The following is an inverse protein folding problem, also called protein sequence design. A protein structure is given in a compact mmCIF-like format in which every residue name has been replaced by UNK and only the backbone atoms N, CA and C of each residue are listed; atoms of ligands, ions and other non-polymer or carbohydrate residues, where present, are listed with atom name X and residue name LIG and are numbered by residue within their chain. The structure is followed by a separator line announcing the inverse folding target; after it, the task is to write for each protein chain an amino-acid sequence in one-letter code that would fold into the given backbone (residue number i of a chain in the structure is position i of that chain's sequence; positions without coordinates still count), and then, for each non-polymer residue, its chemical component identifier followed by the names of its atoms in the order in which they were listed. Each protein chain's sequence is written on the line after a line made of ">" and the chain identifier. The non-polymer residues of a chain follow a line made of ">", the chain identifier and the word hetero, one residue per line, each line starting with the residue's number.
data_IF_463725250592
#
_entry.id   IF_463725250592
#
_cell.length_a   1.000
_cell.length_b   1.000
_cell.length_c   1.000
_cell.angle_alpha   90.00
_cell.angle_beta   90.00
_cell.angle_gamma   90.00
#
_symmetry.space_group_name_H-M   'P 1'
#
loop_
_entity.id
_entity.type
_entity.pdbx_description
1 polymer ?
#
# COMPACT_ATOMS: atom_id res chain seq x y z
N UNK A 1 -10.51 0.36 -6.35
CA UNK A 1 -9.60 0.07 -6.69
C UNK A 1 -8.35 0.25 -6.20
N UNK A 2 -7.31 -0.78 -5.93
CA UNK A 2 -6.68 -1.34 -5.15
C UNK A 2 -5.23 -0.45 -5.09
N UNK A 3 -4.63 0.41 -3.52
CA UNK A 3 -2.93 0.73 -4.15
C UNK A 3 -2.13 -0.11 -4.51
N UNK A 4 -2.05 -1.00 -5.11
CA UNK A 4 -1.19 -1.88 -5.51
C UNK A 4 -1.40 -1.55 -7.41
N UNK A 5 -2.31 -1.28 -7.79
CA UNK A 5 -2.84 -1.08 -9.07
C UNK A 5 -2.20 0.58 -9.53
N UNK A 6 -2.72 1.62 -8.28
CA UNK A 6 -2.26 2.69 -9.38
C UNK A 6 -0.76 2.87 -8.66
N UNK A 7 -0.12 1.98 -7.86
CA UNK A 7 1.67 2.21 -7.78
C UNK A 7 1.81 1.37 -9.07
N UNK A 8 1.40 0.23 -9.62
CA UNK A 8 2.11 -0.71 -10.68
C UNK A 8 1.94 0.61 -12.08
N UNK A 9 0.83 1.20 -11.95
CA UNK A 9 0.50 2.21 -13.10
C UNK A 9 1.59 2.94 -13.16
N UNK A 10 2.26 4.05 -12.23
CA UNK A 10 2.74 4.60 -12.27
C UNK A 10 4.15 4.30 -12.46
N UNK A 11 4.50 3.46 -12.03
CA UNK A 11 5.98 2.41 -12.38
C UNK A 11 6.07 2.08 -13.83
N UNK A 12 4.75 1.78 -13.99
CA UNK A 12 4.83 1.49 -16.16
C UNK A 12 4.96 2.95 -16.29
N UNK A 13 3.98 4.02 -15.98
CA UNK A 13 4.13 5.53 -16.77
C UNK A 13 5.52 5.96 -16.58
N UNK A 14 6.36 5.52 -15.52
CA UNK A 14 7.54 6.39 -14.86
C UNK A 14 8.76 5.74 -16.30
N UNK A 15 8.39 4.28 -16.67
CA UNK A 15 9.04 3.78 -17.19
C UNK A 15 8.99 4.30 -19.17
N UNK A 16 7.78 4.21 -19.11
CA UNK A 16 7.14 4.77 -20.31
C UNK A 16 7.43 6.35 -20.72
N UNK A 17 7.64 7.00 -19.88
CA UNK A 17 8.38 8.45 -20.23
C UNK A 17 9.47 8.48 -21.12
N UNK A 18 10.06 7.45 -21.41
CA UNK A 18 11.58 7.12 -21.96
C UNK A 18 10.95 7.35 -23.60
N UNK A 19 9.24 6.80 -24.24
CA UNK A 19 9.11 7.09 -25.19
C UNK A 19 8.48 7.95 -25.44
N UNK A 20 7.36 8.69 -24.59
CA UNK A 20 6.73 9.21 -24.67
C UNK A 20 5.98 10.58 -23.44
N UNK A 21 7.34 11.33 -23.22
CA UNK A 21 7.34 12.46 -22.02
C UNK A 21 6.09 12.94 -21.54
N UNK A 22 5.56 14.05 -22.69
CA UNK A 22 4.39 14.36 -22.31
C UNK A 22 2.76 13.74 -22.21
N UNK A 23 3.02 12.43 -22.45
CA UNK A 23 1.64 11.66 -22.30
C UNK A 23 1.81 11.28 -21.19
N UNK A 24 3.13 10.69 -20.49
CA UNK A 24 3.75 10.02 -19.16
C UNK A 24 3.61 11.16 -18.32
N UNK A 25 3.89 12.07 -18.37
CA UNK A 25 4.17 13.57 -17.66
C UNK A 25 2.78 13.80 -17.32
N UNK A 26 1.75 13.86 -18.19
CA UNK A 26 -0.08 14.18 -17.86
C UNK A 26 -0.81 12.77 -17.45
N UNK A 27 -0.26 11.86 -17.71
CA UNK A 27 -0.77 10.71 -16.83
C UNK A 27 -0.72 10.44 -15.39
N UNK A 28 1.10 10.62 -14.92
CA UNK A 28 1.27 10.57 -14.04
C UNK A 28 0.91 11.66 -12.65
N UNK A 29 0.58 12.56 -13.77
CA UNK A 29 0.02 14.25 -12.54
C UNK A 29 -1.05 13.92 -12.57
N UNK A 30 -1.61 12.90 -13.46
CA UNK A 30 -3.90 12.73 -13.26
C UNK A 30 -3.80 11.92 -11.94
N UNK A 31 -2.78 10.90 -11.93
CA UNK A 31 -2.93 10.38 -10.78
C UNK A 31 -2.44 10.70 -9.25
N UNK A 32 -0.98 11.29 -9.41
CA UNK A 32 -0.69 11.57 -7.98
C UNK A 32 -1.60 12.83 -7.49
N UNK A 33 -2.60 12.82 -8.29
CA UNK A 33 -4.25 13.87 -7.68
C UNK A 33 -5.16 12.67 -6.94
N UNK A 34 -5.19 11.94 -7.45
CA UNK A 34 -5.85 10.89 -7.16
C UNK A 34 -5.29 9.70 -5.71
N UNK A 35 -4.46 9.99 -5.39
CA UNK A 35 -3.38 9.03 -4.33
C UNK A 35 -3.66 9.57 -3.26
N UNK A 36 -4.33 10.50 -2.49
CA UNK A 36 -4.98 11.04 -1.27
C UNK A 36 -5.27 10.24 -0.75
N UNK A 37 -5.01 8.65 -1.20
CA UNK A 37 -5.74 7.41 -0.18
C UNK A 37 -3.97 7.00 -0.08
N UNK A 38 -3.21 6.83 -0.21
CA UNK A 38 -1.82 6.48 0.06
C UNK A 38 -1.28 6.71 1.10
N UNK A 39 -1.75 6.02 2.14
CA UNK A 39 -1.45 6.34 3.53
C UNK A 39 -1.52 4.60 4.65
N UNK A 40 -0.56 4.62 5.37
CA UNK A 40 -0.10 3.05 6.31
C UNK A 40 -1.90 2.59 6.44
N UNK A 41 -2.66 3.42 6.84
CA UNK A 41 -4.24 3.36 7.39
C UNK A 41 -5.01 2.55 6.47
N UNK A 42 -4.08 2.81 4.94
CA UNK A 42 -5.28 2.47 3.89
C UNK A 42 -4.77 1.59 2.70
N UNK A 43 -2.94 1.60 2.96
CA UNK A 43 -2.72 0.46 2.23
C UNK A 43 -2.43 -1.16 2.52
N UNK A 44 -3.10 -0.96 3.85
CA UNK A 44 -3.13 -2.41 4.55
C UNK A 44 -4.08 -3.60 3.95
N UNK A 45 -5.20 -2.38 3.47
CA UNK A 45 -6.62 -2.86 2.84
C UNK A 45 -5.37 -4.20 1.25
N UNK A 46 -4.77 -3.47 0.64
CA UNK A 46 -4.18 -4.28 0.27
C UNK A 46 -4.01 -6.07 0.14
N UNK A 47 -3.92 -6.02 1.42
CA UNK A 47 -3.73 -7.56 1.87
C UNK A 47 -4.50 -8.68 1.94
N UNK A 48 -6.22 -7.89 1.61
CA UNK A 48 -7.72 -8.36 0.89
C UNK A 48 -7.93 -8.05 -0.43
N UNK A 49 -6.40 -7.76 -1.31
CA UNK A 49 -7.11 -7.62 -2.34
C UNK A 49 -6.62 -9.00 -3.28
N UNK A 50 -8.18 -9.60 -3.77
CA UNK A 50 -8.00 -11.16 -4.17
C UNK A 50 -6.99 -11.50 -5.83
N UNK A 51 -6.87 -10.29 -6.27
CA UNK A 51 -6.07 -10.01 -7.31
C UNK A 51 -4.87 -9.82 -7.45
N UNK A 52 -4.41 -9.57 -6.27
CA UNK A 52 -3.09 -9.01 -6.07
C UNK A 52 -2.44 -10.42 -5.63
N UNK A 53 -0.93 -10.77 -6.46
CA UNK A 53 -0.50 -11.69 -6.40
C UNK A 53 -0.03 -12.47 -5.16
N UNK A 54 -0.02 -13.95 -4.60
CA UNK A 54 -0.21 -14.10 -3.32
C UNK A 54 0.92 -13.98 -2.46
N UNK A 55 2.03 -13.95 -3.16
CA UNK A 55 3.52 -13.78 -2.75
C UNK A 55 3.63 -12.24 -2.09
N UNK A 56 3.24 -11.40 -2.73
CA UNK A 56 2.80 -9.79 -2.51
C UNK A 56 2.50 -9.76 -1.48
N UNK A 57 0.91 -10.35 -1.56
CA UNK A 57 -0.06 -10.38 0.17
C UNK A 57 0.81 -11.51 0.84
N UNK A 58 1.34 -11.87 0.59
CA UNK A 58 2.52 -12.37 2.23
C UNK A 58 3.02 -11.72 2.33
N UNK A 59 3.97 -11.15 1.69
CA UNK A 59 5.06 -9.94 1.97
C UNK A 59 4.51 -8.79 3.04
N UNK A 60 3.21 -8.41 2.46
CA UNK A 60 2.55 -7.36 3.27
C UNK A 60 2.76 -7.46 4.42
N UNK A 61 1.41 -8.88 4.70
CA UNK A 61 1.31 -9.49 6.07
C UNK A 61 2.72 -9.50 6.91
N UNK A 62 3.59 -10.40 6.55
CA UNK A 62 4.75 -10.57 7.10
C UNK A 62 5.88 -9.13 7.54
N UNK A 63 5.37 -8.21 6.40
CA UNK A 63 5.73 -6.77 7.08
C UNK A 63 4.96 -6.53 8.21
N UNK A 64 3.56 -6.51 7.88
CA UNK A 64 2.87 -6.23 8.77
C UNK A 64 2.92 -6.57 10.42
N UNK A 65 3.18 -8.16 10.23
CA UNK A 65 3.64 -8.86 11.80
C UNK A 65 4.81 -8.35 11.98
N UNK A 66 5.68 -7.91 11.23
CA UNK A 66 7.32 -7.43 12.06
C UNK A 66 7.21 -6.32 13.00
N UNK A 67 6.28 -5.19 12.46
CA UNK A 67 5.93 -4.13 12.99
C UNK A 67 5.33 -4.42 14.44
N UNK A 68 5.35 -3.74 15.87
CA UNK A 68 4.76 -4.09 16.89
C UNK A 68 3.93 -3.32 16.88
N UNK A 69 2.54 -4.22 17.13
CA UNK A 69 1.02 -3.51 16.94
C UNK A 69 1.16 -1.93 18.32
N UNK A 70 0.60 -1.25 17.97
CA UNK A 70 0.43 -0.10 18.80
C UNK A 70 -1.11 -0.35 19.63
N UNK A 71 -1.07 0.40 20.95
CA UNK A 71 -1.93 0.33 22.27
C UNK A 71 -2.72 1.19 21.87
N UNK A 72 -1.98 2.74 21.21
CA UNK A 72 -2.80 3.88 21.10
C UNK A 72 -2.94 4.33 19.57
N UNK A 73 -3.89 4.79 18.68
CA UNK A 73 -3.64 5.21 17.64
C UNK A 73 -4.36 6.93 17.85
N UNK A 74 -3.41 7.94 17.64
CA UNK A 74 -3.47 9.18 17.68
C UNK A 74 -4.71 9.53 16.53
N UNK A 75 -6.06 10.26 16.82
CA UNK A 75 -6.38 11.12 15.78
C UNK A 75 -5.76 12.03 15.14
N UNK A 76 -4.83 12.06 14.11
CA UNK A 76 -4.18 12.40 13.45
C UNK A 76 -4.70 12.53 12.05
N UNK A 77 -4.57 13.52 11.08
CA UNK A 77 -4.91 13.43 9.69
C UNK A 77 -3.53 12.71 9.48
N UNK A 78 -3.97 11.94 7.86
CA UNK A 78 -3.33 10.68 7.59
C UNK A 78 -2.41 11.11 7.01
N UNK A 79 -1.06 10.72 7.29
CA UNK A 79 -0.07 11.41 6.69
C UNK A 79 -0.18 10.82 5.13
N UNK A 80 -0.28 11.55 4.27
CA UNK A 80 -0.10 11.11 2.49
C UNK A 80 1.41 11.31 2.08
N UNK A 81 2.29 10.26 1.44
CA UNK A 81 3.53 9.90 1.73
C UNK A 81 3.31 10.83 0.03
N UNK A 82 4.34 11.98 -0.02
CA UNK A 82 4.55 12.55 -1.26
C UNK A 82 5.37 12.04 -2.06
N UNK A 83 4.94 11.25 -3.21
CA UNK A 83 4.91 10.83 -4.18
C UNK A 83 5.18 12.01 -5.39
N UNK A 84 6.05 12.86 -5.76
CA UNK A 84 6.25 14.14 -6.56
C UNK A 84 6.57 13.20 -8.16
N UNK A 85 5.89 14.20 -9.07
CA UNK A 85 5.87 13.56 -10.53
C UNK A 85 7.43 13.22 -11.50
N UNK A 86 8.70 13.44 -10.01
CA UNK A 86 9.54 13.32 -10.91
C UNK A 86 10.31 11.56 -9.79
N UNK A 87 9.46 11.73 -9.07
CA UNK A 87 9.99 10.22 -7.77
C UNK A 87 9.94 8.95 -8.73
N UNK A 88 10.52 8.17 -8.85
CA UNK A 88 10.54 7.08 -8.83
C UNK A 88 10.00 5.70 -8.76
N UNK A 89 8.62 5.96 -8.40
CA UNK A 89 7.66 4.97 -8.16
C UNK A 89 8.47 3.45 -8.96
N UNK A 90 8.67 2.61 -7.74
CA UNK A 90 9.17 0.88 -7.88
C UNK A 90 8.25 0.41 -7.55
N UNK A 91 6.82 -0.44 -8.38
CA UNK A 91 6.38 -1.39 -7.82
C UNK A 91 7.06 -2.70 -7.91
N UNK A 92 6.89 -3.97 -6.75
CA UNK A 92 6.21 -3.71 -6.11
C UNK A 92 6.82 -3.24 -4.61
N UNK A 93 7.64 -2.87 -4.68
CA UNK A 93 8.92 -3.02 -3.53
C UNK A 93 8.23 -1.19 -2.43
N UNK A 94 7.53 -0.46 -3.23
CA UNK A 94 7.05 0.73 -2.46
C UNK A 94 5.61 0.55 -1.92
N UNK A 95 5.07 -0.28 -2.38
CA UNK A 95 3.10 -1.22 -2.05
C UNK A 95 3.53 -1.80 -0.49
N UNK A 96 4.82 -2.40 -0.56
CA UNK A 96 5.44 -2.99 1.13
C UNK A 96 5.95 -1.67 1.80
N UNK A 97 6.78 -1.05 1.05
CA UNK A 97 7.63 -0.06 2.05
C UNK A 97 6.19 1.02 2.68
N UNK A 98 5.09 1.31 1.98
CA UNK A 98 3.67 1.72 2.69
C UNK A 98 3.15 1.28 4.14
N UNK A 99 3.78 0.00 4.37
CA UNK A 99 3.50 -0.51 5.36
C UNK A 99 3.83 -0.45 6.85
N UNK A 100 3.20 0.42 7.76
CA UNK A 100 3.86 1.29 8.84
C UNK A 100 3.16 1.34 10.18
N UNK A 101 3.58 1.81 11.29
CA UNK A 101 2.63 0.98 12.48
C UNK A 101 0.83 1.54 12.54
N UNK A 102 0.79 2.46 11.31
CA UNK A 102 -0.87 2.73 11.54
C UNK A 102 -1.61 2.15 10.56
N UNK A 103 -1.04 1.14 10.28
CA UNK A 103 -1.45 -0.18 9.10
C UNK A 103 -2.46 -1.17 9.90
N UNK A 104 -1.97 -1.01 11.31
CA UNK A 104 -2.64 -1.75 12.83
C UNK A 104 -3.82 -1.21 13.18
N UNK A 105 -4.31 0.25 12.69
CA UNK A 105 -5.19 0.94 13.01
C UNK A 105 -6.55 0.15 12.14
N UNK A 106 -6.84 -0.81 11.86
CA UNK A 106 -7.78 -1.47 10.98
C UNK A 106 -8.33 -1.83 12.07
N UNK A 107 -7.19 -2.97 12.00
CA UNK A 107 -7.35 -4.13 13.52
C UNK A 107 -7.88 -3.75 14.83
N UNK A 108 -7.09 -2.51 15.19
CA UNK A 108 -7.79 -2.36 16.43
C UNK A 108 -9.06 -1.55 16.50
N UNK A 109 -9.55 -0.22 15.21
CA UNK A 109 -10.75 -0.45 15.00
C UNK A 109 -12.04 -1.52 15.10
N UNK A 110 -11.51 -2.38 14.02
CA UNK A 110 -12.39 -3.83 14.15
C UNK A 110 -12.44 -4.44 15.64
N UNK A 111 -11.77 -4.07 16.67
CA UNK A 111 -11.15 -4.81 18.35
C UNK A 111 -11.13 -6.36 17.66
N UNK A 112 -10.33 -6.72 16.74
CA UNK A 112 -9.57 -7.90 16.34
C UNK A 112 -8.31 -8.57 17.51
N UNK A 113 -8.76 -9.65 18.26
CA UNK A 113 -7.54 -10.30 18.99
C UNK A 113 -6.50 -11.15 18.09
N UNK A 114 -5.38 -11.60 19.07
CA UNK A 114 -4.32 -12.40 18.24
C UNK A 114 -5.32 -13.33 17.80
N UNK A 115 -6.03 -14.00 18.47
CA UNK A 115 -6.69 -15.24 17.98
C UNK A 115 -7.70 -14.83 16.72
N UNK A 116 -8.22 -13.82 16.56
CA UNK A 116 -8.88 -13.51 15.14
C UNK A 116 -7.72 -13.27 13.88
N UNK A 117 -6.24 -13.04 14.44
CA UNK A 117 -5.33 -12.47 13.42
C UNK A 117 -5.02 -14.10 12.94
N UNK A 118 -4.74 -15.12 13.41
CA UNK A 118 -4.20 -16.40 13.31
C UNK A 118 -4.00 -16.55 11.63
N UNK A 119 -4.76 -16.25 11.11
CA UNK A 119 -5.38 -16.39 9.77
C UNK A 119 -4.00 -15.52 8.91
N UNK A 120 -3.45 -14.72 9.56
CA UNK A 120 -2.57 -13.68 9.12
C UNK A 120 -1.24 -14.76 8.98
N UNK A 121 -0.61 -15.57 10.04
CA UNK A 121 0.29 -16.50 9.84
C UNK A 121 -0.03 -17.71 8.86
N UNK A 122 -1.58 -17.99 8.87
CA UNK A 122 -1.86 -19.02 8.07
C UNK A 122 -0.86 -19.30 6.92
N UNK A 123 -0.17 -19.86 6.02
CA UNK A 123 0.12 -19.92 4.34
C UNK A 123 -1.34 -19.64 3.67
N UNK A 124 -0.98 -18.66 3.10
CA UNK A 124 -2.11 -18.06 2.08
C UNK A 124 -2.61 -19.19 0.93
N UNK A 125 -3.22 -20.26 1.47
CA UNK A 125 -3.43 -21.23 0.85
C UNK A 125 -4.77 -20.94 -0.41
N UNK A 126 -4.36 -21.22 -1.78
CA UNK A 126 -4.84 -21.25 -3.15
C UNK A 126 -6.15 -21.23 -2.48
#
# INVERSE_FOLDING_TARGET
>A
ISPAVDLKYLSIMSLYRKENEIAAASAIKSILNHLLYLSEELVVFSVFDRELAEFLRKALVENLLSIPRQKRFLPVKPKFQKTGPNDSVEYPDHLIRFIGPNSWLLFDLLKMNEEQLDWMQAPVSC
#
